data_IF_269261696012
#
_entry.id   IF_269261696012
#
_cell.length_a   1.000
_cell.length_b   1.000
_cell.length_c   1.000
_cell.angle_alpha   90.00
_cell.angle_beta   90.00
_cell.angle_gamma   90.00
#
_symmetry.space_group_name_H-M   'P 1'
#
loop_
_entity.id
_entity.type
_entity.pdbx_description
1 polymer ?
#
# COMPACT_ATOMS: atom_id res chain seq x y z
N UNK A 1 -6.55 7.97 -9.69
CA UNK A 1 -6.97 8.37 -11.53
C UNK A 1 -7.94 7.60 -12.14
N UNK A 2 -8.41 6.47 -11.68
CA UNK A 2 -9.41 5.54 -12.12
C UNK A 2 -9.39 4.55 -11.47
N UNK A 3 -11.48 4.56 -11.07
CA UNK A 3 -11.53 3.01 -10.26
C UNK A 3 -12.60 2.23 -11.15
N UNK A 4 -12.57 0.73 -11.25
CA UNK A 4 -13.57 0.02 -11.07
C UNK A 4 -13.43 -1.38 -10.81
N UNK A 5 -14.75 -1.44 -9.76
CA UNK A 5 -14.59 -2.25 -8.40
C UNK A 5 -16.04 -2.94 -8.78
N UNK A 6 -16.19 -3.97 -8.03
CA UNK A 6 -17.61 -4.45 -8.42
C UNK A 6 -18.59 -3.70 -6.97
N UNK A 7 -20.21 -3.95 -7.28
CA UNK A 7 -21.38 -3.19 -7.09
C UNK A 7 -21.11 -3.49 -5.76
N UNK A 8 -21.05 -4.66 -4.96
CA UNK A 8 -20.86 -5.33 -4.00
C UNK A 8 -19.90 -5.67 -2.96
N UNK A 9 -19.01 -4.72 -3.39
CA UNK A 9 -17.19 -4.37 -3.27
C UNK A 9 -17.93 -4.08 -1.30
N UNK A 10 -18.57 -3.20 -1.13
CA UNK A 10 -18.65 -2.98 0.58
C UNK A 10 -18.81 -4.01 1.62
N UNK A 11 -19.52 -5.36 0.99
CA UNK A 11 -19.59 -6.42 1.70
C UNK A 11 -18.78 -7.98 1.63
N UNK A 12 -17.71 -7.51 1.34
CA UNK A 12 -16.27 -8.05 0.84
C UNK A 12 -15.19 -7.86 1.51
N UNK A 13 -14.28 -8.75 1.87
CA UNK A 13 -13.18 -8.51 2.52
C UNK A 13 -12.51 -8.30 1.04
N UNK A 14 -11.47 -7.01 1.22
CA UNK A 14 -10.18 -6.29 0.25
C UNK A 14 -9.19 -6.71 0.40
N UNK A 15 -8.35 -7.19 -0.14
CA UNK A 15 -6.91 -7.47 0.01
C UNK A 15 -6.24 -6.29 -0.93
N UNK A 16 -5.85 -5.05 -0.23
CA UNK A 16 -5.03 -4.17 -0.72
C UNK A 16 -3.51 -4.57 -1.30
N UNK A 17 -3.11 -4.48 -2.20
CA UNK A 17 -2.47 -4.98 -2.70
C UNK A 17 -0.90 -4.06 -3.28
N UNK A 18 -0.26 -3.89 -2.96
CA UNK A 18 0.97 -2.55 -3.73
C UNK A 18 2.26 -3.44 -3.56
N UNK A 19 3.45 -3.65 -4.93
CA UNK A 19 4.60 -4.45 -4.49
C UNK A 19 5.14 -3.36 -3.13
N UNK A 20 4.80 -2.07 -3.27
CA UNK A 20 5.97 -1.22 -2.10
C UNK A 20 4.94 -0.55 -1.10
N UNK A 21 5.87 -0.54 0.37
CA UNK A 21 4.90 0.61 1.58
C UNK A 21 6.14 1.51 1.41
N UNK A 22 6.26 2.42 0.65
CA UNK A 22 7.21 3.54 0.85
C UNK A 22 6.98 4.63 1.95
N UNK A 23 5.86 5.92 1.35
CA UNK A 23 5.72 6.85 2.22
C UNK A 23 4.56 6.42 2.91
N UNK A 24 4.06 5.40 2.60
CA UNK A 24 2.31 5.21 2.67
C UNK A 24 1.09 6.40 1.94
N UNK A 25 1.67 6.92 1.22
CA UNK A 25 0.61 7.77 0.52
C UNK A 25 -0.40 7.00 -0.09
N UNK A 26 -0.24 6.14 -1.54
CA UNK A 26 -0.70 5.33 -1.79
C UNK A 26 -1.84 4.42 -1.61
N UNK A 27 -1.10 3.60 -0.33
CA UNK A 27 -1.99 3.07 0.41
C UNK A 27 -3.01 3.74 1.13
N UNK A 28 -2.85 4.51 1.72
CA UNK A 28 -3.83 5.78 2.99
C UNK A 28 -4.95 6.04 1.93
N UNK A 29 -4.76 6.71 0.37
CA UNK A 29 -5.32 7.32 -0.54
C UNK A 29 -6.41 6.40 -0.98
N UNK A 30 -5.67 4.54 -1.40
CA UNK A 30 -6.40 3.62 -1.89
C UNK A 30 -7.57 2.91 -0.90
N UNK A 31 -7.02 3.17 0.74
CA UNK A 31 -7.58 2.42 1.70
C UNK A 31 -8.67 3.34 2.06
N UNK A 32 -8.85 5.26 1.61
CA UNK A 32 -9.85 6.23 2.08
C UNK A 32 -10.98 5.84 1.66
N UNK A 33 -10.91 5.51 0.14
CA UNK A 33 -11.44 5.37 -1.04
C UNK A 33 -12.28 4.43 -0.89
N UNK A 34 -11.46 2.81 -0.40
CA UNK A 34 -12.34 1.83 -0.34
C UNK A 34 -13.45 2.06 0.91
N UNK A 35 -12.65 2.73 2.08
CA UNK A 35 -13.69 3.51 3.27
C UNK A 35 -15.10 4.39 2.49
N UNK A 36 -15.14 5.08 1.75
CA UNK A 36 -16.08 5.95 1.42
C UNK A 36 -16.52 4.89 0.76
N UNK A 37 -16.80 3.33 -0.12
CA UNK A 37 -17.40 2.60 -0.96
C UNK A 37 -17.92 1.60 0.30
N UNK A 38 -18.19 1.74 1.52
CA UNK A 38 -18.31 0.70 2.67
C UNK A 38 -17.87 0.22 2.78
N UNK A 39 -16.47 -0.47 2.29
CA UNK A 39 -15.73 -1.61 2.94
C UNK A 39 -14.71 -1.25 4.27
N UNK A 40 -15.20 -2.64 4.95
CA UNK A 40 -15.01 -2.75 6.42
C UNK A 40 -13.96 -3.15 6.59
N UNK A 41 -13.18 -4.36 6.08
CA UNK A 41 -12.24 -5.70 6.16
C UNK A 41 -11.27 -5.27 4.85
N UNK A 42 -10.32 -4.65 5.25
CA UNK A 42 -9.20 -4.36 4.39
C UNK A 42 -7.86 -5.31 4.85
N UNK A 43 -7.35 -5.62 4.23
CA UNK A 43 -6.10 -6.00 4.63
C UNK A 43 -5.09 -5.39 3.29
N UNK A 44 -3.99 -5.13 3.85
CA UNK A 44 -2.96 -4.36 2.99
C UNK A 44 -1.95 -5.46 2.82
N UNK A 45 -1.23 -5.64 1.69
CA UNK A 45 -0.47 -6.43 1.62
C UNK A 45 0.83 -6.20 0.34
N UNK A 46 2.03 -6.08 0.97
CA UNK A 46 3.01 -5.69 -0.02
C UNK A 46 4.47 -6.71 0.15
N UNK A 47 5.44 -6.29 -1.08
CA UNK A 47 6.70 -7.10 -0.55
C UNK A 47 7.62 -6.69 0.34
N UNK A 48 7.92 -4.94 0.15
CA UNK A 48 9.01 -4.35 0.67
C UNK A 48 8.33 -3.80 1.57
N UNK A 49 8.52 -3.27 2.42
CA UNK A 49 7.79 -1.80 3.52
C UNK A 49 8.91 -1.23 4.17
N UNK A 50 9.07 -0.05 4.47
CA UNK A 50 9.70 1.26 4.89
C UNK A 50 8.94 1.10 6.49
N UNK A 51 9.50 1.71 7.50
CA UNK A 51 9.02 2.35 8.79
C UNK A 51 8.10 3.46 8.69
N UNK A 52 8.59 4.21 8.00
CA UNK A 52 8.27 5.79 7.89
C UNK A 52 6.59 5.20 7.19
N UNK A 53 6.46 4.44 6.04
CA UNK A 53 4.84 3.66 4.94
C UNK A 53 4.20 3.16 6.25
N UNK A 54 5.23 2.26 7.23
CA UNK A 54 3.68 1.45 8.02
C UNK A 54 3.30 2.03 9.49
N UNK A 55 4.24 3.40 9.86
CA UNK A 55 4.01 4.15 10.71
C UNK A 55 2.62 5.19 10.18
N UNK A 56 2.84 5.58 9.14
CA UNK A 56 1.65 6.42 8.24
C UNK A 56 0.35 5.87 8.12
N UNK A 57 0.08 4.47 7.32
CA UNK A 57 -0.94 3.78 7.21
C UNK A 57 -1.40 3.33 8.10
N UNK A 58 -0.63 2.84 9.25
CA UNK A 58 -0.94 2.26 10.67
C UNK A 58 -1.66 3.50 11.26
N UNK A 59 -1.18 4.91 11.31
CA UNK A 59 -2.06 6.03 11.87
C UNK A 59 -2.94 6.45 11.47
N UNK A 60 -3.24 6.47 9.82
CA UNK A 60 -4.07 7.16 9.69
C UNK A 60 -5.21 5.99 9.41
N UNK A 61 -4.94 4.52 8.90
CA UNK A 61 -6.03 3.42 9.78
C UNK A 61 -5.39 2.34 10.27
N UNK A 62 -5.56 2.45 11.58
CA UNK A 62 -4.93 1.68 12.75
C UNK A 62 -5.98 0.44 12.80
N UNK A 63 -6.85 0.40 12.08
CA UNK A 63 -7.46 -1.45 12.12
C UNK A 63 -7.13 -2.22 10.73
N UNK A 64 -5.63 -1.41 9.79
CA UNK A 64 -5.71 -2.33 8.81
C UNK A 64 -4.56 -3.29 8.79
N UNK A 65 -4.89 -4.49 8.86
CA UNK A 65 -3.21 -5.23 9.20
C UNK A 65 -2.36 -5.39 8.01
N UNK A 66 -1.25 -5.17 8.39
CA UNK A 66 0.01 -4.81 7.10
C UNK A 66 0.47 -6.15 7.17
N UNK A 67 0.34 -7.13 6.14
CA UNK A 67 1.34 -7.98 5.80
C UNK A 67 2.65 -7.69 4.12
N UNK A 68 4.11 -8.11 4.77
CA UNK A 68 5.19 -7.45 4.36
C UNK A 68 5.35 -8.95 4.12
N UNK A 69 6.41 -8.98 2.98
CA UNK A 69 7.74 -10.29 2.80
C UNK A 69 8.91 -9.53 3.79
N UNK A 70 9.39 -7.85 3.56
CA UNK A 70 10.61 -7.41 3.99
C UNK A 70 9.79 -6.27 4.59
N UNK A 71 10.73 -6.29 6.08
CA UNK A 71 10.92 -4.66 6.51
C UNK A 71 12.47 -4.09 6.45
N UNK A 72 12.58 -3.12 5.44
CA UNK A 72 13.81 -2.52 5.12
C UNK A 72 13.84 -1.31 6.67
N UNK A 73 15.02 -1.00 6.02
CA UNK A 73 15.35 -0.12 7.00
C UNK A 73 14.95 1.42 7.34
N UNK A 74 14.52 2.26 6.46
CA UNK A 74 14.26 3.68 5.93
C UNK A 74 13.92 3.92 4.56
N UNK A 75 13.50 5.34 4.44
CA UNK A 75 13.46 5.90 2.85
C UNK A 75 14.93 6.91 2.99
N UNK A 76 15.28 6.95 1.72
CA UNK A 76 16.12 8.26 1.19
C UNK A 76 15.23 9.55 1.00
N UNK A 77 15.98 10.34 0.44
CA UNK A 77 15.63 11.88 0.25
C UNK A 77 14.72 11.80 -0.69
N UNK A 78 14.59 10.61 -1.69
CA UNK A 78 13.55 10.48 -2.57
C UNK A 78 12.15 9.68 -2.56
N UNK A 79 12.56 9.02 -1.11
CA UNK A 79 11.63 8.41 -0.93
C UNK A 79 11.41 7.06 -1.42
N UNK A 80 12.75 6.46 -1.69
CA UNK A 80 13.40 5.19 -2.19
C UNK A 80 12.94 4.48 -0.70
N UNK A 81 12.47 3.41 -1.15
CA UNK A 81 13.33 2.21 -0.07
C UNK A 81 14.56 1.65 -0.05
N UNK A 82 15.43 1.85 1.25
CA UNK A 82 16.74 1.35 1.40
C UNK A 82 16.67 -0.30 1.99
N UNK A 83 17.63 -1.00 1.51
CA UNK A 83 17.79 -1.44 0.39
C UNK A 83 17.32 -1.19 -0.64
N UNK A 84 15.44 -1.65 -0.41
CA UNK A 84 14.73 -1.91 -1.45
C UNK A 84 14.80 -2.48 -2.92
N UNK A 85 14.27 -2.21 -3.86
CA UNK A 85 13.96 -3.27 -4.75
C UNK A 85 14.04 -2.10 -6.59
N UNK A 86 14.51 -0.39 -6.16
CA UNK A 86 14.33 0.44 -6.80
C UNK A 86 12.94 0.65 -7.41
N UNK A 87 12.47 0.99 -8.36
CA UNK A 87 11.14 1.30 -9.21
C UNK A 87 10.71 -0.08 -9.79
N UNK A 88 9.18 -0.52 -8.45
CA UNK A 88 8.59 -1.34 -9.16
C UNK A 88 8.32 -1.74 -10.41
N UNK A 89 7.26 -0.51 -10.51
CA UNK A 89 6.80 -0.59 -11.48
C UNK A 89 7.55 -0.71 -13.09
N UNK A 90 8.30 0.04 -12.98
CA UNK A 90 9.58 0.33 -13.85
C UNK A 90 10.36 -1.79 -13.95
N UNK A 91 10.48 -1.77 -13.33
CA UNK A 91 11.08 -3.38 -13.11
C UNK A 91 10.36 -4.35 -13.76
N UNK A 92 8.68 -4.65 -13.41
CA UNK A 92 7.69 -4.91 -13.63
C UNK A 92 7.68 -5.13 -15.15
N UNK A 93 7.70 -4.09 -15.72
CA UNK A 93 6.83 -3.40 -17.29
C UNK A 93 8.44 -3.21 -18.12
N UNK A 94 8.95 -2.88 -17.77
CA UNK A 94 10.66 -2.69 -18.46
C UNK A 94 10.17 -1.23 -18.94
N UNK A 95 10.16 -0.34 -18.05
CA UNK A 95 9.90 0.93 -18.45
C UNK A 95 10.99 1.82 -17.70
N UNK A 96 10.91 2.88 -18.50
CA UNK A 96 11.95 4.19 -17.71
C UNK A 96 11.23 5.32 -16.82
#
# INVERSE_FOLDING_TARGET
YYSSLPSDIGDRQVILGDPMLATGGSAIMAADKLREMGVRDIVFSCLVAAPEGVRALQSAHPDIPIITAAMDRELNDKAYILPGLGDAGDRIYGTD
#
